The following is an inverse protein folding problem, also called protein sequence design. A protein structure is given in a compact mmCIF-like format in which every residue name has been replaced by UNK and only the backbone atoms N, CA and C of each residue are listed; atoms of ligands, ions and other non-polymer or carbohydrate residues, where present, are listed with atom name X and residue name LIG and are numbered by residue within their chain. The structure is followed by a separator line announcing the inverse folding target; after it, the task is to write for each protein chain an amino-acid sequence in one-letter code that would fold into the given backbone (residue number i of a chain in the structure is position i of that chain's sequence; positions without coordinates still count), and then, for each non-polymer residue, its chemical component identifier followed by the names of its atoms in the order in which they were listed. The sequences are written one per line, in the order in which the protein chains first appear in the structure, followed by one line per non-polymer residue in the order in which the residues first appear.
data_IF_916949949083
#
_entry.id   IF_916949949083
#
_cell.length_a   1.000
_cell.length_b   1.000
_cell.length_c   1.000
_cell.angle_alpha   90.00
_cell.angle_beta   90.00
_cell.angle_gamma   90.00
#
_symmetry.space_group_name_H-M   'P 1'
#
loop_
_entity.id
_entity.type
_entity.pdbx_description
1 polymer ?
#
# COMPACT_ATOMS: atom_id res chain seq x y z
N UNK A 1 13.20 -0.21 16.69
CA UNK A 1 12.33 0.79 15.75
C UNK A 1 12.08 0.07 14.56
N UNK A 2 13.36 0.44 13.46
CA UNK A 2 13.78 -0.24 12.13
C UNK A 2 13.30 -1.62 11.99
N UNK A 3 13.72 -2.48 12.67
CA UNK A 3 13.24 -3.66 12.75
C UNK A 3 11.86 -3.91 12.94
N UNK A 4 11.20 -3.50 13.50
CA UNK A 4 9.47 -3.55 13.36
C UNK A 4 8.93 -2.62 12.78
N UNK A 5 9.11 -1.25 11.47
CA UNK A 5 8.67 -1.26 10.85
C UNK A 5 8.98 -2.45 9.70
N UNK A 6 10.09 -3.16 9.58
CA UNK A 6 10.23 -3.98 8.68
C UNK A 6 9.40 -5.41 8.53
N UNK A 7 9.09 -5.67 9.59
CA UNK A 7 8.14 -6.34 9.87
C UNK A 7 6.88 -6.04 9.72
N UNK A 8 6.06 -5.31 9.86
CA UNK A 8 5.17 -4.48 9.94
C UNK A 8 5.10 -4.15 8.40
N UNK A 9 5.95 -4.00 7.82
CA UNK A 9 5.60 -3.78 6.53
C UNK A 9 5.72 -5.27 5.56
N UNK A 10 6.60 -6.55 5.84
CA UNK A 10 6.44 -7.45 5.69
C UNK A 10 5.30 -8.31 5.45
N UNK A 11 4.39 -7.71 6.55
CA UNK A 11 3.34 -8.50 7.19
C UNK A 11 2.27 -8.09 6.03
N UNK A 12 2.32 -6.98 5.95
CA UNK A 12 1.41 -5.93 5.24
C UNK A 12 1.53 -6.50 4.02
N UNK A 13 2.73 -6.68 3.44
CA UNK A 13 2.75 -7.32 2.01
C UNK A 13 2.22 -8.42 1.73
N UNK A 14 2.70 -9.57 2.58
CA UNK A 14 2.41 -10.77 3.02
C UNK A 14 0.70 -10.66 2.63
N UNK A 15 0.07 -10.24 3.94
CA UNK A 15 -1.63 -10.25 3.62
C UNK A 15 -2.33 -9.76 2.65
N UNK A 16 -1.69 -8.52 1.81
CA UNK A 16 -2.10 -8.19 0.34
C UNK A 16 -2.14 -9.10 -0.53
N UNK A 17 -0.73 -9.71 -0.84
CA UNK A 17 -0.59 -10.70 -1.97
C UNK A 17 -1.49 -11.97 -1.46
N UNK A 18 -1.57 -12.28 -0.58
CA UNK A 18 -2.33 -13.36 0.23
C UNK A 18 -4.21 -13.19 -0.32
N UNK A 19 -4.76 -12.05 -0.04
CA UNK A 19 -5.62 -11.65 -0.29
C UNK A 19 -6.34 -11.47 -1.40
N UNK A 20 -4.92 -11.07 -2.62
CA UNK A 20 -5.28 -10.88 -4.20
C UNK A 20 -5.49 -11.86 -4.86
N UNK A 21 -4.63 -13.25 -4.39
CA UNK A 21 -4.65 -14.34 -4.62
C UNK A 21 -6.20 -15.24 -4.86
N UNK A 22 -6.31 -14.90 -3.71
CA UNK A 22 -7.93 -15.73 -3.16
C UNK A 22 -9.36 -14.85 -3.96
N UNK A 23 -8.58 -13.64 -3.95
CA UNK A 23 -10.03 -12.76 -5.12
C UNK A 23 -9.78 -13.03 -6.46
N UNK A 24 -8.45 -13.13 -6.64
CA UNK A 24 -7.89 -14.27 -8.50
C UNK A 24 -8.14 -15.80 -8.30
N UNK A 25 -8.11 -16.07 -7.52
CA UNK A 25 -8.39 -17.88 -7.58
C UNK A 25 -10.11 -18.11 -7.75
N UNK A 26 -10.41 -17.14 -6.72
CA UNK A 26 -12.11 -17.63 -7.00
C UNK A 26 -12.35 -17.18 -8.07
N UNK A 27 -11.79 -16.12 -8.42
CA UNK A 27 -12.82 -15.87 -9.86
C UNK A 27 -12.42 -16.70 -10.79
N UNK A 28 -11.14 -17.16 -11.26
CA UNK A 28 -10.51 -18.02 -12.45
C UNK A 28 -11.18 -19.84 -12.02
N UNK A 29 -11.80 -20.05 -10.71
CA UNK A 29 -11.97 -21.29 -10.75
C UNK A 29 -12.96 -21.45 -11.13
N UNK A 30 -14.18 -21.17 -10.29
CA UNK A 30 -15.41 -20.87 -11.01
C UNK A 30 -15.40 -20.45 -12.46
N UNK A 31 -14.81 -19.63 -12.92
CA UNK A 31 -14.41 -19.21 -14.80
C UNK A 31 -14.63 -20.52 -15.04
N UNK A 32 -13.01 -21.21 -14.64
CA UNK A 32 -12.91 -22.76 -15.52
C UNK A 32 -13.55 -23.72 -15.27
N UNK A 33 -14.67 -23.67 -14.08
CA UNK A 33 -15.80 -24.49 -14.30
C UNK A 33 -16.69 -24.52 -15.27
N UNK A 34 -17.52 -23.16 -15.11
CA UNK A 34 -18.51 -22.92 -16.25
C UNK A 34 -18.06 -23.16 -17.79
N UNK A 35 -16.47 -23.15 -18.24
CA UNK A 35 -15.56 -23.57 -19.59
C UNK A 35 -15.72 -25.27 -19.35
N UNK A 36 -15.42 -26.23 -18.39
CA UNK A 36 -15.46 -26.80 -18.72
C UNK A 36 -16.78 -27.88 -18.91
N UNK A 37 -17.88 -26.98 -18.48
CA UNK A 37 -19.49 -27.27 -18.83
C UNK A 37 -20.03 -26.68 -19.84
N UNK A 38 -19.15 -26.53 -20.98
CA UNK A 38 -19.23 -25.86 -21.96
C UNK A 38 -20.27 -24.68 -22.56
N UNK A 39 -20.25 -24.21 -20.53
CA UNK A 39 -21.55 -23.12 -21.00
C UNK A 39 -20.58 -21.64 -21.01
N UNK A 40 -19.89 -21.04 -22.38
CA UNK A 40 -19.29 -20.08 -22.40
C UNK A 40 -19.54 -18.51 -22.11
N UNK A 41 -21.11 -18.85 -22.08
CA UNK A 41 -21.86 -17.17 -21.81
C UNK A 41 -21.74 -16.90 -20.56
N UNK A 42 -22.37 -17.54 -19.55
CA UNK A 42 -21.75 -17.88 -18.13
C UNK A 42 -20.62 -17.42 -17.48
N UNK A 43 -19.35 -17.96 -18.14
CA UNK A 43 -18.37 -17.82 -17.60
C UNK A 43 -17.91 -16.62 -18.53
N UNK A 44 -18.25 -16.14 -19.19
CA UNK A 44 -18.20 -14.32 -19.67
C UNK A 44 -18.84 -13.69 -18.89
N UNK A 45 -19.87 -13.79 -18.72
CA UNK A 45 -21.10 -12.94 -17.58
C UNK A 45 -19.98 -13.03 -16.40
N UNK A 46 -19.54 -14.20 -16.12
CA UNK A 46 -19.28 -14.51 -14.47
C UNK A 46 -17.59 -13.46 -14.51
N UNK A 47 -17.16 -13.74 -15.30
CA UNK A 47 -15.77 -12.99 -15.25
C UNK A 47 -15.88 -11.43 -14.91
N UNK A 48 -16.88 -11.15 -16.33
CA UNK A 48 -16.97 -9.96 -16.00
C UNK A 48 -17.52 -8.90 -14.81
N UNK A 49 -18.78 -9.94 -14.49
CA UNK A 49 -20.02 -9.41 -13.41
C UNK A 49 -18.91 -9.33 -11.80
N UNK A 50 -18.09 -10.35 -12.28
CA UNK A 50 -16.68 -10.48 -10.71
C UNK A 50 -16.04 -9.20 -11.08
N UNK A 51 -15.41 -9.01 -11.96
CA UNK A 51 -14.07 -8.13 -12.37
C UNK A 51 -15.08 -6.80 -11.65
N UNK A 52 -16.27 -6.40 -12.59
CA UNK A 52 -16.78 -5.02 -12.24
C UNK A 52 -16.66 -4.62 -10.91
N UNK A 53 -17.60 -5.36 -9.95
CA UNK A 53 -17.78 -5.77 -8.73
C UNK A 53 -16.80 -5.50 -8.17
N UNK A 54 -15.70 -5.98 -7.96
CA UNK A 54 -14.31 -5.80 -7.39
C UNK A 54 -13.73 -3.97 -7.70
N UNK A 55 -13.98 -3.61 -9.15
CA UNK A 55 -13.64 -2.21 -9.78
C UNK A 55 -14.40 -1.25 -8.85
N UNK A 56 -15.59 -1.58 -8.68
CA UNK A 56 -16.29 -0.47 -7.67
C UNK A 56 -16.16 -0.44 -6.68
N UNK A 57 -15.86 -1.69 -5.62
CA UNK A 57 -15.47 -1.96 -4.14
C UNK A 57 -14.64 -1.07 -4.25
N UNK A 58 -13.00 -1.23 -5.19
CA UNK A 58 -11.73 -0.29 -4.86
C UNK A 58 -12.15 1.17 -5.43
N UNK A 59 -12.94 1.56 -6.41
CA UNK A 59 -13.06 2.96 -6.86
C UNK A 59 -13.86 3.83 -6.16
N UNK A 60 -14.94 3.36 -5.18
CA UNK A 60 -15.96 4.48 -4.85
C UNK A 60 -15.25 4.80 -3.36
N UNK A 61 -14.52 3.67 -2.33
CA UNK A 61 -13.56 4.69 -1.36
C UNK A 61 -12.83 5.30 -2.15
N UNK A 62 -12.04 5.50 -3.03
CA UNK A 62 -11.34 6.45 -3.49
C UNK A 62 -11.84 7.57 -3.86
N UNK A 63 -12.24 7.75 -4.42
CA UNK A 63 -12.96 8.75 -5.16
C UNK A 63 -13.68 9.53 -4.01
N UNK A 64 -14.82 8.84 -2.89
CA UNK A 64 -15.90 9.44 -2.48
C UNK A 64 -15.17 9.96 -0.47
N UNK A 65 -14.45 8.67 -0.68
CA UNK A 65 -13.70 8.78 0.57
C UNK A 65 -12.35 9.25 1.20
N UNK A 66 -11.58 8.76 0.71
CA UNK A 66 -10.26 9.42 0.61
C UNK A 66 -9.29 9.56 -0.89
N UNK A 67 -9.73 10.37 -1.31
CA UNK A 67 -8.86 11.10 -2.70
C UNK A 67 -7.06 10.66 -2.53
N UNK A 68 -6.65 10.82 -1.39
CA UNK A 68 -5.31 10.75 -1.70
C UNK A 68 -4.96 9.59 -1.93
N UNK A 69 -5.77 8.51 -1.58
CA UNK A 69 -5.30 6.97 -1.57
C UNK A 69 -5.22 6.51 -3.32
N UNK A 70 -5.30 7.37 -3.80
CA UNK A 70 -5.53 7.05 -5.28
C UNK A 70 -4.12 6.83 -6.10
N UNK A 71 -3.73 6.46 -6.89
CA UNK A 71 -2.72 6.27 -7.64
C UNK A 71 -1.18 5.44 -6.87
N UNK A 72 -0.25 5.03 -7.20
CA UNK A 72 0.77 4.78 -6.57
C UNK A 72 0.68 5.40 -5.08
N UNK A 73 0.91 6.41 -5.27
CA UNK A 73 1.72 7.33 -3.96
C UNK A 73 3.05 7.67 -3.71
N UNK A 74 3.88 6.66 -4.89
CA UNK A 74 5.30 7.07 -5.13
C UNK A 74 5.47 8.80 -5.28
N UNK A 75 5.20 9.41 -6.09
CA UNK A 75 5.35 10.99 -6.42
C UNK A 75 5.15 11.79 -4.97
N UNK A 76 4.19 11.56 -4.61
CA UNK A 76 3.56 12.38 -3.57
C UNK A 76 4.82 11.97 -1.99
N UNK A 77 4.96 10.99 -2.02
CA UNK A 77 6.10 10.30 -1.12
C UNK A 77 7.24 11.00 -1.23
N UNK A 78 7.87 10.82 -3.07
CA UNK A 78 9.57 11.67 -3.57
C UNK A 78 9.40 13.63 -2.89
N UNK A 79 7.90 13.66 -3.11
CA UNK A 79 7.55 15.12 -3.00
C UNK A 79 7.36 15.61 -1.67
N UNK A 80 7.03 14.81 -0.41
CA UNK A 80 6.91 15.24 0.92
C UNK A 80 8.71 14.72 1.12
N UNK A 81 9.45 13.81 0.72
CA UNK A 81 10.98 13.43 1.16
C UNK A 81 12.04 14.81 0.79
N UNK A 82 11.56 15.67 -0.51
CA UNK A 82 11.77 16.70 -1.35
C UNK A 82 11.84 17.90 -0.42
N UNK A 83 10.90 18.04 0.76
CA UNK A 83 10.39 19.20 1.23
C UNK A 83 9.02 19.50 1.24
N UNK A 84 8.29 19.29 -0.18
CA UNK A 84 6.57 19.44 0.02
C UNK A 84 6.08 19.32 0.90
N UNK A 85 4.98 20.40 1.22
CA UNK A 85 3.59 19.66 2.23
C UNK A 85 2.99 19.20 1.59
N UNK A 86 2.78 17.58 1.52
CA UNK A 86 1.60 16.93 1.07
C UNK A 86 0.30 16.72 2.25
N UNK A 87 -0.61 16.98 1.73
CA UNK A 87 -2.07 17.39 2.94
C UNK A 87 -2.38 15.71 3.03
N UNK A 88 -2.78 15.30 3.99
CA UNK A 88 -3.13 13.86 4.24
C UNK A 88 -2.32 12.21 3.95
N UNK A 89 -1.24 12.94 3.09
CA UNK A 89 -0.50 11.34 2.63
C UNK A 89 -0.14 10.05 3.94
N UNK A 90 0.20 10.75 5.03
CA UNK A 90 0.60 9.62 5.93
C UNK A 90 -0.66 9.58 6.65
N UNK A 91 -1.45 9.57 6.65
CA UNK A 91 -2.91 8.72 7.43
C UNK A 91 -3.65 7.74 7.42
N UNK A 92 -3.72 7.04 8.68
CA UNK A 92 -3.94 6.08 8.79
C UNK A 92 -5.67 5.36 7.89
N UNK A 93 -6.39 6.49 7.90
CA UNK A 93 -7.56 6.29 6.84
C UNK A 93 -7.01 6.29 5.57
N UNK A 94 -6.26 6.66 4.62
CA UNK A 94 -5.31 6.78 3.87
C UNK A 94 -4.96 5.28 3.32
N UNK A 95 -4.48 4.69 4.26
CA UNK A 95 -3.53 3.40 4.34
C UNK A 95 -4.40 2.19 4.61
N UNK A 96 -5.76 2.10 4.87
CA UNK A 96 -6.89 1.38 4.86
C UNK A 96 -7.23 1.34 3.47
N UNK A 97 -7.95 2.30 2.83
CA UNK A 97 -8.07 2.16 1.66
C UNK A 97 -7.28 2.62 0.54
N UNK A 98 -6.13 2.76 0.81
CA UNK A 98 -5.43 2.07 -0.33
C UNK A 98 -5.00 0.75 -0.60
N UNK A 99 -4.99 0.38 0.87
CA UNK A 99 -4.66 -1.12 0.97
C UNK A 99 -5.48 -2.00 0.38
N UNK A 100 -7.22 -2.31 0.85
CA UNK A 100 -8.19 -2.27 0.26
C UNK A 100 -8.12 -2.22 -1.49
N UNK A 101 -8.48 -1.15 -2.06
CA UNK A 101 -8.14 -0.75 -2.99
C UNK A 101 -7.63 -1.52 -4.03
N UNK A 102 -6.36 -1.42 -3.16
CA UNK A 102 -5.27 -2.15 -4.38
C UNK A 102 -6.02 -3.85 -4.32
N UNK A 103 -5.86 -4.31 -2.98
CA UNK A 103 -5.92 -5.70 -3.38
C UNK A 103 -7.22 -5.99 -4.41
N UNK A 104 -8.42 -5.31 -3.90
CA UNK A 104 -9.67 -5.08 -5.22
C UNK A 104 -9.37 -4.98 -6.26
N UNK A 105 -8.53 -4.14 -6.76
CA UNK A 105 -8.15 -3.55 -8.29
C UNK A 105 -7.60 -4.61 -8.51
N UNK A 106 -6.25 -5.11 -8.23
CA UNK A 106 -5.34 -6.12 -8.27
C UNK A 106 -6.09 -7.77 -9.10
N UNK A 107 -7.03 -7.70 -8.18
CA UNK A 107 -8.10 -8.93 -7.83
C UNK A 107 -8.88 -9.07 -9.10
N UNK A 108 -9.42 -7.89 -9.13
CA UNK A 108 -9.97 -7.81 -10.37
C UNK A 108 -9.83 -8.03 -11.57
N UNK A 109 -8.66 -8.35 -11.54
CA UNK A 109 -7.60 -8.55 -13.08
C UNK A 109 -7.31 -7.15 -14.07
N UNK A 110 -7.43 -5.76 -13.25
CA UNK A 110 -6.46 -4.76 -13.90
C UNK A 110 -5.16 -4.86 -14.40
N UNK A 111 -4.81 -3.88 -15.32
CA UNK A 111 -3.75 -3.91 -16.05
C UNK A 111 -2.60 -3.57 -14.80
N UNK A 112 -2.75 -3.55 -13.56
CA UNK A 112 -1.85 -2.53 -12.51
C UNK A 112 -1.38 -3.78 -11.56
N UNK A 113 -0.39 -3.76 -10.83
CA UNK A 113 0.66 -4.10 -9.64
C UNK A 113 0.09 -3.50 -7.97
N UNK A 114 0.60 -4.36 -7.65
CA UNK A 114 0.44 -3.31 -6.14
C UNK A 114 1.66 -3.24 -5.44
N UNK A 115 2.87 -3.52 -6.36
CA UNK A 115 4.29 -2.92 -6.03
C UNK A 115 4.26 -1.09 -5.19
N UNK A 116 4.21 -0.51 -6.46
CA UNK A 116 3.54 0.96 -6.04
C UNK A 116 3.19 1.51 -4.66
N UNK A 117 1.67 1.08 -4.66
CA UNK A 117 1.24 0.96 -3.58
C UNK A 117 2.08 0.87 -2.42
N UNK A 118 2.89 -0.50 -2.53
CA UNK A 118 3.44 -1.15 -0.92
C UNK A 118 4.61 0.12 -0.75
N UNK A 119 5.18 0.61 -1.30
CA UNK A 119 6.06 1.47 -1.01
C UNK A 119 5.41 2.77 -0.47
N UNK A 120 4.32 3.15 -0.75
CA UNK A 120 3.70 4.30 -0.08
C UNK A 120 3.13 3.56 1.29
N UNK A 121 1.95 2.58 1.61
CA UNK A 121 2.26 1.65 2.52
C UNK A 121 3.40 1.37 3.58
N UNK A 122 4.22 0.84 3.27
CA UNK A 122 5.39 1.07 3.66
C UNK A 122 5.82 2.51 4.48
N UNK A 123 5.63 3.43 3.82
CA UNK A 123 5.79 4.75 4.26
C UNK A 123 5.26 5.70 5.44
N UNK A 124 3.60 4.76 5.29
CA UNK A 124 2.80 5.15 6.16
C UNK A 124 3.03 4.20 7.49
N UNK A 125 3.66 3.43 7.26
CA UNK A 125 3.61 2.40 8.27
C UNK A 125 5.17 3.18 9.03
N UNK A 126 6.34 3.28 8.85
CA UNK A 126 7.29 4.70 9.29
C UNK A 126 6.43 5.70 10.00
N UNK A 127 6.19 6.22 9.12
CA UNK A 127 5.49 7.72 9.71
C UNK A 127 4.57 7.21 10.80
N UNK A 128 3.52 6.11 11.05
CA UNK A 128 2.73 5.80 11.97
C UNK A 128 3.48 5.66 13.13
N UNK A 129 5.00 4.25 13.22
CA UNK A 129 5.17 4.00 14.07
C UNK A 129 6.22 4.99 14.51
N UNK A 130 7.10 6.06 13.87
CA UNK A 130 7.58 6.96 14.18
C UNK A 130 7.08 7.99 14.95
N UNK A 131 5.79 8.33 15.48
CA UNK A 131 5.07 9.13 15.89
C UNK A 131 4.62 8.62 17.37
N UNK A 132 4.17 7.10 17.29
CA UNK A 132 3.33 6.43 18.69
C UNK A 132 2.39 7.39 18.98
N UNK A 133 1.50 7.72 18.12
CA UNK A 133 0.33 9.18 18.51
C UNK A 133 -0.51 8.54 17.40
N UNK A 134 -1.45 8.11 17.43
CA UNK A 134 -2.79 8.03 16.15
C UNK A 134 -3.83 9.33 16.70
N UNK A 135 -3.84 10.02 16.03
CA UNK A 135 -4.77 11.19 16.05
C UNK A 135 -6.34 10.63 16.05
N UNK A 136 -6.42 9.67 14.91
CA UNK A 136 -7.83 8.95 14.48
C UNK A 136 -7.79 7.69 16.01
N UNK A 137 -6.98 6.96 16.44
CA UNK A 137 -7.33 6.26 17.94
C UNK A 137 -7.25 6.82 18.95
N UNK A 138 -7.16 8.31 19.02
CA UNK A 138 -6.78 9.40 20.12
C UNK A 138 -6.27 8.91 21.87
N UNK A 139 -5.03 8.12 21.14
CA UNK A 139 -4.45 7.02 21.44
C UNK A 139 -2.90 7.96 22.23
N UNK A 140 -2.05 8.20 22.90
CA UNK A 140 -0.64 9.02 23.01
C UNK A 140 0.09 7.39 23.83
N UNK A 141 0.92 6.87 23.39
CA UNK A 141 1.51 6.52 24.17
C UNK A 141 2.61 7.07 24.81
N UNK A 142 3.20 6.81 25.90
CA UNK A 142 4.15 8.18 26.49
C UNK A 142 5.75 7.24 26.07
N UNK A 143 6.02 6.21 25.45
CA UNK A 143 7.16 5.59 24.51
C UNK A 143 7.77 6.05 23.77
N UNK A 144 8.63 6.28 23.24
CA UNK A 144 9.54 7.18 22.40
C UNK A 144 8.95 8.74 21.91
N UNK A 145 9.03 9.59 22.77
CA UNK A 145 8.84 10.91 22.66
C UNK A 145 10.08 11.60 22.06
N UNK A 146 11.37 11.38 22.26
CA UNK A 146 12.60 11.71 21.36
C UNK A 146 12.48 11.56 19.60
N UNK A 147 11.43 10.30 19.17
CA UNK A 147 11.80 10.66 18.13
C UNK A 147 10.93 11.08 17.36
N UNK A 148 10.11 11.91 17.99
CA UNK A 148 8.68 12.69 17.43
C UNK A 148 9.54 14.22 16.78
N UNK A 149 10.87 14.07 16.66
CA UNK A 149 11.35 15.27 15.28
C UNK A 149 11.47 14.98 13.98
N UNK A 150 11.11 16.10 13.27
CA UNK A 150 11.00 16.10 11.56
C UNK A 150 11.81 15.14 11.22
N UNK A 151 13.37 15.37 11.43
CA UNK A 151 14.12 14.36 11.09
C UNK A 151 13.81 13.40 11.13
N UNK A 152 14.09 12.46 12.55
CA UNK A 152 13.95 11.27 12.52
C UNK A 152 12.46 10.82 11.92
N UNK A 153 11.30 11.43 11.90
CA UNK A 153 9.93 11.18 11.24
C UNK A 153 10.64 10.57 9.94
N UNK A 154 11.37 11.66 9.18
CA UNK A 154 11.65 11.24 7.82
C UNK A 154 12.53 10.65 7.49
N UNK A 155 13.26 9.78 8.50
CA UNK A 155 14.04 8.83 8.62
C UNK A 155 13.50 7.34 8.84
N UNK A 156 12.25 7.79 9.18
CA UNK A 156 11.65 6.23 9.70
C UNK A 156 10.36 6.19 8.50
N UNK A 157 10.09 7.04 7.65
CA UNK A 157 9.65 7.07 6.70
C UNK A 157 10.36 6.92 5.52
N UNK A 158 11.51 6.89 5.60
CA UNK A 158 12.34 6.41 4.14
C UNK A 158 12.89 4.70 4.73
N UNK A 159 12.97 4.46 5.60
CA UNK A 159 13.12 3.20 6.07
C UNK A 159 11.91 2.38 5.86
N UNK A 160 10.84 2.87 6.06
CA UNK A 160 9.50 2.33 5.49
C UNK A 160 9.25 1.90 4.14
N UNK A 161 9.66 3.18 3.23
CA UNK A 161 9.78 2.81 1.89
C UNK A 161 10.75 1.57 1.42
N UNK A 162 11.39 1.89 1.67
CA UNK A 162 12.69 1.27 1.55
C UNK A 162 12.45 -0.53 1.88
N UNK A 163 11.94 -0.50 2.87
CA UNK A 163 11.39 -2.24 3.46
C UNK A 163 10.21 -1.94 2.59
N UNK A 164 8.92 -1.30 1.98
CA UNK A 164 8.34 -1.48 0.97
C UNK A 164 8.56 -1.85 -0.23
N UNK A 165 9.75 -1.60 -0.85
CA UNK A 165 9.77 -1.76 -1.86
C UNK A 165 10.53 -3.43 -1.87
N UNK A 166 11.83 -3.55 -0.50
CA UNK A 166 12.51 -4.87 -0.36
C UNK A 166 11.00 -5.94 -0.26
N UNK A 167 9.91 -5.57 0.23
CA UNK A 167 8.55 -6.61 0.23
C UNK A 167 7.99 -6.84 -0.90
N UNK A 168 8.06 -5.59 -2.14
CA UNK A 168 7.64 -5.29 -2.73
C UNK A 168 7.93 -6.45 -4.20
N UNK A 169 9.64 -6.35 -4.01
CA UNK A 169 10.44 -7.22 -5.03
C UNK A 169 11.01 -8.10 -4.63
N UNK A 170 11.13 -8.33 -3.27
CA UNK A 170 12.41 -9.34 -2.93
C UNK A 170 13.92 -8.46 -3.16
N UNK A 171 13.64 -7.66 -2.90
CA UNK A 171 15.26 -6.36 -3.38
C UNK A 171 15.90 -5.43 -2.41
N UNK A 172 16.42 -5.87 -1.37
CA UNK A 172 16.52 -4.98 0.16
C UNK A 172 17.62 -4.15 -0.52
N UNK A 173 18.61 -4.31 -1.34
CA UNK A 173 19.66 -3.12 -1.76
C UNK A 173 18.65 -2.17 -2.73
N UNK A 174 18.02 -2.69 -3.42
CA UNK A 174 17.21 -1.79 -4.21
C UNK A 174 16.18 -0.90 -3.31
N UNK A 175 15.83 -1.35 -2.38
CA UNK A 175 14.98 -0.58 -1.17
C UNK A 175 15.91 0.59 -0.47
N UNK A 176 17.24 -0.08 -0.23
CA UNK A 176 18.18 0.55 0.16
C UNK A 176 18.47 1.63 -0.65
N UNK A 177 18.79 1.41 -2.56
CA UNK A 177 19.39 2.13 -3.26
C UNK A 177 17.70 3.75 -3.70
N UNK A 178 16.62 3.06 -3.69
CA UNK A 178 15.85 3.46 -3.65
C UNK A 178 15.64 4.73 -2.49
N UNK A 179 15.80 4.38 -1.16
CA UNK A 179 15.95 5.68 -0.13
C UNK A 179 16.97 6.26 -0.70
N UNK A 180 18.50 6.04 -1.24
CA UNK A 180 19.35 6.62 -0.73
C UNK A 180 19.19 7.96 -2.10
N UNK A 181 18.73 7.27 -2.78
CA UNK A 181 18.08 8.41 -4.20
C UNK A 181 17.14 9.55 -4.04
N UNK A 182 15.71 8.82 -3.48
CA UNK A 182 15.16 9.33 -3.26
C UNK A 182 14.80 10.57 -1.52
N UNK A 183 15.85 10.16 -0.84
CA UNK A 183 16.22 10.66 0.56
C UNK A 183 17.26 11.51 0.53
N UNK A 184 18.60 11.10 -0.31
CA UNK A 184 19.54 12.03 0.08
C UNK A 184 19.67 13.51 -0.92
N UNK A 185 18.38 14.19 -1.03
CA UNK A 185 18.56 15.20 -1.64
C UNK A 185 19.56 16.41 -0.90
N UNK A 186 19.98 16.08 0.50
CA UNK A 186 20.51 16.69 1.02
C UNK A 186 22.41 15.78 1.45
N UNK A 187 22.76 15.26 0.68
CA UNK A 187 24.36 14.94 0.64
C UNK A 187 25.00 16.54 0.82
N UNK A 188 24.69 17.12 0.71
CA UNK A 188 25.58 18.49 1.41
C UNK A 188 25.31 19.13 2.31
#
# INVERSE_FOLDING_TARGET
MMGLIGFSVGFIGFLMHQLIDVISEVKWDKASEFIKDRDFGLAWVWVIGYSVLFVLASSIPVVYYRPSAGGSGIPELIGFLNGTVVRHIFNFKTMLVKFFSCVCAVGAGLPIGPEGPMIHLGSLVGAGLSQFKSQTLNFKLPFFERFRNTEDRRNFISAGAAAGVASAFGAPVGGLLFSMEEVSSFGT
#
